data_IF_196146833882
#
_entry.id   IF_196146833882
#
_cell.length_a   1.000
_cell.length_b   1.000
_cell.length_c   1.000
_cell.angle_alpha   90.00
_cell.angle_beta   90.00
_cell.angle_gamma   90.00
#
_symmetry.space_group_name_H-M   'P 1'
#
loop_
_entity.id
_entity.type
_entity.pdbx_description
1 polymer ?
#
# COMPACT_ATOMS: atom_id res chain seq x y z
N UNK A 1 -62.66 -12.02 -37.36
CA UNK A 1 -61.07 -12.65 -37.04
C UNK A 1 -60.28 -12.33 -35.99
N UNK A 2 -59.89 -13.10 -35.46
CA UNK A 2 -58.83 -13.26 -34.35
C UNK A 2 -57.28 -12.15 -34.30
N UNK A 3 -56.80 -11.03 -33.58
CA UNK A 3 -55.71 -10.98 -33.92
C UNK A 3 -54.87 -10.46 -32.51
N UNK A 4 -54.80 -11.81 -31.53
CA UNK A 4 -53.96 -11.09 -30.54
C UNK A 4 -52.35 -10.63 -31.14
N UNK A 5 -52.42 -9.17 -30.47
CA UNK A 5 -50.88 -8.65 -30.62
C UNK A 5 -50.00 -8.92 -28.70
N UNK A 6 -49.50 -10.04 -28.91
CA UNK A 6 -48.84 -10.10 -27.33
C UNK A 6 -47.46 -9.41 -27.73
N UNK A 7 -47.52 -7.99 -27.43
CA UNK A 7 -45.77 -7.62 -27.60
C UNK A 7 -45.43 -7.52 -26.21
N UNK A 8 -45.01 -7.94 -25.78
CA UNK A 8 -43.95 -8.47 -24.47
C UNK A 8 -43.14 -7.63 -24.33
N UNK A 9 -43.03 -6.29 -23.91
CA UNK A 9 -42.21 -5.70 -23.75
C UNK A 9 -41.06 -5.47 -22.56
N UNK A 10 -40.23 -6.87 -22.54
CA UNK A 10 -38.81 -6.58 -21.42
C UNK A 10 -38.05 -4.97 -21.85
N UNK A 11 -38.15 -4.52 -21.45
CA UNK A 11 -37.42 -3.21 -20.86
C UNK A 11 -35.86 -3.77 -19.89
N UNK A 12 -35.07 -4.47 -21.09
CA UNK A 12 -33.45 -4.87 -20.56
C UNK A 12 -32.86 -3.64 -19.93
N UNK A 13 -32.94 -3.18 -19.08
CA UNK A 13 -31.84 -2.53 -18.41
C UNK A 13 -30.78 -3.17 -18.05
N UNK A 14 -29.83 -2.89 -19.06
CA UNK A 14 -28.71 -3.26 -19.48
C UNK A 14 -27.63 -2.08 -18.43
N UNK A 15 -27.53 -2.05 -17.05
CA UNK A 15 -26.14 -1.35 -16.83
C UNK A 15 -25.09 -1.48 -17.60
N UNK A 16 -24.61 -0.58 -18.00
CA UNK A 16 -23.56 -0.10 -19.03
C UNK A 16 -22.01 0.27 -17.79
N UNK A 17 -21.83 -0.37 -17.45
CA UNK A 17 -20.31 0.48 -16.57
C UNK A 17 -19.54 0.60 -17.07
N UNK A 18 -19.74 2.40 -16.92
CA UNK A 18 -18.75 2.86 -17.78
C UNK A 18 -17.20 2.76 -16.69
N UNK A 19 -16.34 2.81 -17.63
CA UNK A 19 -14.77 2.82 -17.46
C UNK A 19 -14.46 3.62 -16.33
N UNK A 20 -14.13 3.86 -15.38
CA UNK A 20 -14.30 4.82 -14.35
C UNK A 20 -12.42 5.38 -15.04
N UNK A 21 -12.30 6.37 -15.28
CA UNK A 21 -10.49 7.03 -15.06
C UNK A 21 -10.16 7.03 -14.40
N UNK A 22 -9.79 6.03 -13.85
CA UNK A 22 -8.59 5.77 -12.53
C UNK A 22 -7.50 6.74 -13.09
N UNK A 23 -6.91 7.84 -12.28
CA UNK A 23 -5.65 8.12 -12.51
C UNK A 23 -4.34 6.64 -12.11
N UNK A 24 -3.30 6.94 -13.20
CA UNK A 24 -2.45 6.58 -12.88
C UNK A 24 -1.31 6.51 -11.98
N UNK A 25 -0.02 5.46 -11.39
CA UNK A 25 0.74 5.68 -11.13
C UNK A 25 2.15 5.78 -11.63
N UNK A 26 2.37 7.17 -12.37
CA UNK A 26 3.22 7.48 -13.54
C UNK A 26 4.74 6.90 -12.89
N UNK A 27 5.24 6.92 -11.59
CA UNK A 27 6.38 6.88 -11.22
C UNK A 27 6.44 6.91 -9.72
N UNK A 28 7.49 5.72 -9.44
CA UNK A 28 8.10 6.05 -8.00
C UNK A 28 9.38 5.48 -8.08
N UNK A 29 10.01 5.83 -6.64
CA UNK A 29 11.30 5.51 -6.42
C UNK A 29 11.37 5.45 -4.97
N UNK A 30 12.24 4.54 -4.50
CA UNK A 30 12.50 4.60 -2.90
C UNK A 30 14.28 4.94 -2.94
N UNK A 31 14.58 5.73 -2.15
CA UNK A 31 16.27 6.48 -1.82
C UNK A 31 16.14 6.11 -0.26
N UNK A 32 16.96 5.02 -0.41
CA UNK A 32 17.59 4.66 0.58
C UNK A 32 18.21 5.42 1.36
N UNK A 33 19.66 5.93 1.08
CA UNK A 33 20.29 7.50 1.13
C UNK A 33 19.65 8.30 2.05
N UNK A 34 18.35 8.66 1.40
CA UNK A 34 17.60 9.71 2.18
C UNK A 34 16.53 9.48 3.28
N UNK A 35 15.95 7.89 3.04
CA UNK A 35 15.01 7.80 3.84
C UNK A 35 13.80 8.01 3.20
N UNK A 36 13.42 8.09 1.83
CA UNK A 36 12.40 8.65 0.97
C UNK A 36 11.58 7.88 -0.08
N UNK A 37 10.31 8.15 0.13
CA UNK A 37 10.05 7.56 -1.00
C UNK A 37 9.05 8.81 -1.86
N UNK A 38 9.45 8.60 -3.12
CA UNK A 38 9.17 9.67 -4.21
C UNK A 38 7.90 9.01 -4.98
N UNK A 39 6.65 9.23 -5.63
CA UNK A 39 5.39 8.58 -6.53
C UNK A 39 5.11 9.96 -6.69
N UNK A 40 4.77 9.95 -8.16
CA UNK A 40 3.78 10.53 -8.79
C UNK A 40 2.49 10.02 -9.65
N UNK A 41 1.49 10.58 -9.78
CA UNK A 41 0.53 9.77 -10.41
C UNK A 41 0.30 11.28 -11.42
N UNK A 42 -0.57 10.40 -12.73
CA UNK A 42 -1.75 11.62 -13.43
C UNK A 42 -2.70 12.01 -13.66
N UNK A 43 -3.10 11.92 -12.28
CA UNK A 43 -4.47 12.09 -11.67
C UNK A 43 -4.03 12.74 -10.45
N UNK A 44 -4.72 13.51 -9.56
CA UNK A 44 -4.51 14.60 -8.25
C UNK A 44 -5.08 12.79 -7.29
N UNK A 45 -4.03 12.73 -6.32
CA UNK A 45 -4.57 11.64 -5.08
C UNK A 45 -4.22 12.38 -3.84
N UNK A 46 -4.87 12.17 -2.67
CA UNK A 46 -5.05 11.71 -1.39
C UNK A 46 -4.13 10.74 -0.51
N UNK A 47 -2.89 10.83 -0.57
CA UNK A 47 -2.46 9.29 -0.09
C UNK A 47 -2.70 9.08 1.12
N UNK A 48 -3.29 7.78 1.70
CA UNK A 48 -3.34 7.19 2.87
C UNK A 48 -2.42 6.23 3.50
N UNK A 49 -2.20 6.11 5.10
CA UNK A 49 -0.76 5.45 5.07
C UNK A 49 -1.55 4.80 6.66
N UNK A 50 -0.97 3.45 6.62
CA UNK A 50 -0.91 2.36 7.63
C UNK A 50 0.11 2.19 8.54
N UNK A 51 0.45 1.76 9.30
CA UNK A 51 1.76 1.38 10.19
C UNK A 51 1.46 -0.27 10.68
N UNK A 52 1.59 -1.64 9.82
CA UNK A 52 1.55 -2.63 10.41
C UNK A 52 2.81 -3.22 11.39
N UNK A 53 2.67 -3.57 12.13
CA UNK A 53 4.07 -4.60 12.68
C UNK A 53 3.90 -6.03 12.38
N UNK A 54 5.68 -6.46 12.86
CA UNK A 54 5.64 -8.04 13.08
C UNK A 54 5.47 -8.36 11.36
N UNK A 55 6.42 -8.30 10.36
CA UNK A 55 7.18 -7.06 10.81
C UNK A 55 6.63 -5.86 10.31
N UNK A 56 7.74 -4.81 10.89
CA UNK A 56 7.05 -3.23 10.80
C UNK A 56 7.09 -3.15 8.95
N UNK A 57 5.77 -2.64 8.65
CA UNK A 57 5.93 -2.38 7.31
C UNK A 57 4.95 -0.85 7.15
N UNK A 58 5.26 0.17 6.58
CA UNK A 58 4.35 1.73 6.14
C UNK A 58 4.18 0.66 4.72
N UNK A 59 2.83 0.93 5.11
CA UNK A 59 1.67 1.04 3.76
C UNK A 59 1.35 2.20 3.54
N UNK A 60 1.50 2.30 2.40
CA UNK A 60 1.13 3.92 1.85
C UNK A 60 0.28 3.10 0.15
N UNK A 61 -1.17 3.95 0.52
CA UNK A 61 -2.50 3.63 -0.57
C UNK A 61 -2.38 4.82 -0.93
N UNK A 62 -3.14 4.65 -2.42
CA UNK A 62 -3.13 5.62 -3.18
C UNK A 62 -4.58 5.06 -4.27
N UNK A 63 -5.92 5.67 -3.31
CA UNK A 63 -7.35 5.31 -3.60
C UNK A 63 -7.12 6.42 -5.12
N UNK A 64 -8.18 6.01 -5.75
CA UNK A 64 -8.35 6.39 -7.21
C UNK A 64 -7.68 6.04 -8.41
N UNK A 65 -6.24 4.92 -7.62
CA UNK A 65 -4.92 5.04 -8.82
C UNK A 65 -4.30 3.72 -9.18
N UNK A 66 -4.36 3.55 -10.14
CA UNK A 66 -4.30 2.72 -10.79
C UNK A 66 -3.23 2.08 -11.18
N UNK A 67 -2.47 1.19 -11.21
CA UNK A 67 -1.20 0.48 -11.97
C UNK A 67 -1.50 -1.11 -12.84
N UNK A 68 -1.78 -0.36 -14.22
CA UNK A 68 -1.91 -1.31 -15.15
C UNK A 68 -0.61 -2.47 -15.48
N UNK A 69 0.30 -2.40 -14.12
CA UNK A 69 1.90 -3.17 -14.55
C UNK A 69 1.70 -4.46 -13.30
N UNK A 70 2.44 -5.63 -13.75
CA UNK A 70 2.53 -6.13 -12.67
C UNK A 70 3.09 -5.83 -11.18
N UNK A 71 2.99 -6.25 -10.00
CA UNK A 71 3.46 -6.36 -8.65
C UNK A 71 4.94 -6.01 -8.90
N UNK A 72 5.48 -4.89 -8.66
CA UNK A 72 6.69 -5.24 -8.43
C UNK A 72 7.00 -5.12 -7.09
N UNK A 73 8.35 -5.91 -6.98
CA UNK A 73 8.90 -6.29 -5.85
C UNK A 73 10.17 -5.99 -5.90
N UNK A 74 11.33 -5.14 -5.25
CA UNK A 74 12.73 -4.35 -5.06
C UNK A 74 13.05 -5.04 -3.66
N UNK A 75 13.81 -6.06 -3.88
CA UNK A 75 15.14 -6.42 -2.54
C UNK A 75 15.66 -4.94 -2.16
N UNK A 76 15.79 -4.54 -0.60
CA UNK A 76 16.42 -3.95 -0.20
C UNK A 76 17.45 -4.32 0.42
N UNK A 77 18.44 -3.12 1.10
CA UNK A 77 19.76 -3.40 1.83
C UNK A 77 19.54 -2.47 3.27
N UNK A 78 20.04 -2.70 4.52
CA UNK A 78 20.55 -2.02 5.60
C UNK A 78 19.32 -1.90 6.71
N UNK A 79 18.49 -1.33 6.70
CA UNK A 79 17.51 -1.46 7.74
C UNK A 79 16.30 -1.58 7.03
N UNK A 80 15.93 -1.69 5.51
CA UNK A 80 14.69 -2.32 4.88
C UNK A 80 15.17 -3.41 4.48
N UNK A 81 13.76 -4.08 3.97
CA UNK A 81 13.42 -5.41 3.47
C UNK A 81 13.63 -5.39 1.88
N UNK A 82 11.95 -5.14 1.76
CA UNK A 82 11.44 -5.03 0.70
C UNK A 82 10.78 -4.25 -0.08
N UNK A 83 10.32 -3.85 -0.84
CA UNK A 83 9.14 -2.57 -1.54
C UNK A 83 8.84 -2.85 -2.17
N UNK A 84 7.67 -3.23 -2.24
CA UNK A 84 6.57 -3.28 -3.01
C UNK A 84 5.35 -2.51 -3.49
N UNK A 85 5.25 -2.49 -4.68
CA UNK A 85 4.16 -2.01 -5.34
C UNK A 85 3.33 -2.75 -6.37
N UNK A 86 2.12 -2.36 -6.14
CA UNK A 86 1.21 -2.90 -6.94
C UNK A 86 -0.49 -2.42 -6.49
N UNK A 87 -0.96 -3.23 -7.60
CA UNK A 87 -2.70 -2.77 -7.32
C UNK A 87 -3.25 -3.96 -5.65
N UNK A 88 -3.73 -2.98 -5.37
CA UNK A 88 -4.54 -3.90 -3.81
C UNK A 88 -6.19 -4.11 -4.44
N UNK A 89 -6.94 -3.52 -4.69
CA UNK A 89 -7.53 -4.01 -5.18
C UNK A 89 -7.97 -3.26 -6.75
N UNK A 90 -9.48 -3.04 -6.99
CA UNK A 90 -9.88 -2.45 -8.57
C UNK A 90 -9.43 -0.99 -8.50
N UNK A 91 -9.33 -0.37 -7.53
CA UNK A 91 -9.50 1.16 -7.40
C UNK A 91 -8.17 1.75 -6.93
N UNK A 92 -7.67 0.85 -5.72
CA UNK A 92 -6.40 0.86 -5.00
C UNK A 92 -4.71 0.40 -5.47
N UNK A 93 -3.93 1.41 -5.83
CA UNK A 93 -2.49 1.25 -6.02
C UNK A 93 -2.14 1.27 -4.22
N UNK A 94 -1.21 0.20 -3.98
CA UNK A 94 -0.39 0.37 -2.49
C UNK A 94 0.86 -0.17 -2.70
N UNK A 95 1.78 1.24 -2.45
CA UNK A 95 3.35 0.86 -2.37
C UNK A 95 3.76 0.34 -0.60
N UNK A 96 4.05 -0.37 -0.12
CA UNK A 96 4.52 -1.43 1.07
C UNK A 96 5.74 -1.29 0.96
N UNK A 97 6.84 -0.48 2.15
CA UNK A 97 7.59 -0.57 2.55
C UNK A 97 7.89 -1.27 3.81
N UNK A 98 8.29 -2.68 3.60
CA UNK A 98 9.02 -3.68 4.82
C UNK A 98 10.47 -3.32 4.96
N UNK A 99 10.39 -3.19 6.84
CA UNK A 99 11.73 -3.23 7.35
C UNK A 99 12.32 -4.79 7.71
N UNK A 100 14.04 -4.50 7.96
CA UNK A 100 14.35 -6.07 8.40
C UNK A 100 13.37 -6.46 9.80
N UNK A 101 13.18 -7.67 10.10
CA UNK A 101 13.11 -8.00 11.16
C UNK A 101 13.94 -7.57 12.59
N UNK A 102 13.26 -6.92 13.73
CA UNK A 102 13.68 -6.06 14.55
C UNK A 102 13.98 -4.66 14.60
N UNK A 103 13.42 -4.41 13.24
CA UNK A 103 13.56 -2.74 13.25
C UNK A 103 11.75 -2.02 13.09
N UNK A 104 11.73 -0.83 13.66
CA UNK A 104 10.48 -0.38 13.76
C UNK A 104 10.55 0.96 13.50
N UNK A 105 9.47 1.75 13.21
CA UNK A 105 9.48 3.25 12.90
C UNK A 105 8.56 3.83 13.66
N UNK A 106 8.86 5.21 14.53
CA UNK A 106 7.93 5.67 14.96
C UNK A 106 6.63 6.14 13.63
N UNK A 107 5.42 5.95 13.74
CA UNK A 107 4.27 5.97 12.81
C UNK A 107 4.03 7.71 12.47
N UNK A 108 4.35 9.01 13.73
CA UNK A 108 4.18 9.95 14.05
C UNK A 108 5.10 11.32 13.16
N UNK A 109 6.74 10.46 12.67
CA UNK A 109 7.51 10.76 12.42
C UNK A 109 7.65 10.86 10.91
N UNK A 110 6.89 9.99 10.47
CA UNK A 110 6.48 9.65 8.93
C UNK A 110 5.91 10.94 8.47
N UNK A 111 6.30 11.37 7.21
CA UNK A 111 6.30 13.00 6.97
C UNK A 111 5.60 12.48 5.48
N UNK A 112 3.84 13.17 5.12
CA UNK A 112 3.54 12.95 3.88
C UNK A 112 3.90 14.77 3.12
N UNK A 113 4.32 14.69 2.47
CA UNK A 113 4.57 15.96 1.35
C UNK A 113 3.95 16.19 0.01
N UNK A 114 2.71 16.69 -0.85
CA UNK A 114 2.68 17.19 -1.38
C UNK A 114 3.24 18.25 -2.49
N UNK A 115 4.02 18.04 -3.76
CA UNK A 115 4.58 19.39 -4.06
C UNK A 115 3.37 20.07 -4.63
N UNK A 116 2.84 19.19 -5.06
CA UNK A 116 1.00 19.11 -5.73
C UNK A 116 -0.02 17.79 -5.82
N UNK A 117 -1.19 18.17 -5.75
CA UNK A 117 -1.94 17.09 -6.25
C UNK A 117 -1.38 15.66 -6.17
N UNK A 118 -0.32 15.39 -7.45
CA UNK A 118 -0.15 14.24 -8.30
C UNK A 118 1.37 13.90 -8.08
N UNK A 119 2.16 15.39 -7.09
CA UNK A 119 3.53 14.97 -6.71
C UNK A 119 4.15 14.80 -5.71
N UNK A 120 4.34 13.39 -5.12
CA UNK A 120 4.39 13.42 -3.58
C UNK A 120 5.87 13.00 -3.16
N UNK A 121 6.53 13.06 -1.67
CA UNK A 121 6.99 12.82 -0.96
C UNK A 121 6.68 11.73 0.26
N UNK A 122 7.62 10.95 0.54
CA UNK A 122 7.41 10.12 2.27
C UNK A 122 8.49 10.19 2.85
N UNK A 123 8.62 11.01 3.47
CA UNK A 123 10.40 11.50 4.36
C UNK A 123 9.67 10.34 5.32
N UNK A 124 10.81 9.36 5.81
CA UNK A 124 10.64 8.41 6.84
C UNK A 124 11.75 8.24 7.45
N UNK A 125 11.48 8.53 9.12
CA UNK A 125 12.24 8.16 9.77
C UNK A 125 13.43 7.24 10.06
N UNK A 126 14.39 7.46 10.24
CA UNK A 126 15.37 6.66 10.70
C UNK A 126 14.62 5.05 11.33
N UNK A 127 14.85 3.76 11.05
CA UNK A 127 14.35 2.50 11.67
C UNK A 127 15.39 2.18 12.73
N UNK A 128 14.24 2.26 13.78
CA UNK A 128 15.19 2.26 15.31
C UNK A 128 15.19 0.45 15.05
N UNK A 129 15.80 -0.12 16.30
CA UNK A 129 15.87 -1.52 16.23
C UNK A 129 14.77 -1.05 17.95
N UNK A 130 13.88 -2.21 17.32
CA UNK A 130 12.40 -2.68 18.12
C UNK A 130 13.09 -3.44 19.40
N UNK A 131 12.67 -3.50 20.93
CA UNK A 131 13.11 -3.90 22.18
C UNK A 131 13.00 -5.02 21.27
N UNK A 132 13.89 -6.30 21.28
CA UNK A 132 13.31 -7.77 21.23
C UNK A 132 12.65 -7.69 22.47
N UNK A 133 11.88 -8.24 22.96
CA UNK A 133 11.52 -9.53 23.72
C UNK A 133 11.75 -10.64 23.40
N UNK A 134 13.05 -11.46 23.66
CA UNK A 134 13.38 -12.51 23.69
C UNK A 134 12.23 -12.59 24.74
N UNK A 135 11.81 -14.05 23.92
CA UNK A 135 11.11 -14.24 25.28
C UNK A 135 11.53 -14.65 26.90
N UNK A 136 11.40 -14.12 27.60
CA UNK A 136 12.21 -14.24 29.01
C UNK A 136 11.92 -16.16 29.32
N UNK A 137 13.49 -16.66 29.03
CA UNK A 137 12.68 -17.79 29.20
C UNK A 137 12.62 -17.50 31.04
N UNK A 138 11.47 -17.83 31.23
CA UNK A 138 11.03 -18.94 32.66
C UNK A 138 11.65 -19.11 33.24
N UNK A 139 12.04 -19.39 34.36
CA UNK A 139 13.57 -20.42 35.08
C UNK A 139 12.23 -21.35 35.09
N UNK A 140 12.96 -22.47 34.35
CA UNK A 140 12.19 -24.12 34.38
C UNK A 140 12.46 -24.42 35.86
N UNK A 141 11.47 -24.36 36.89
CA UNK A 141 11.63 -24.87 38.41
C UNK A 141 12.47 -26.52 38.13
N UNK A 142 13.97 -26.30 38.52
CA UNK A 142 14.05 -27.87 38.57
C UNK A 142 13.09 -29.03 39.69
N UNK A 143 13.48 -29.70 38.71
CA UNK A 143 12.64 -30.99 39.00
C UNK A 143 13.47 -31.74 40.34
N UNK A 144 12.83 -31.90 41.36
CA UNK A 144 13.96 -32.84 42.58
C UNK A 144 14.03 -33.66 41.82
N UNK A 145 15.38 -34.47 42.32
CA UNK A 145 16.31 -35.67 42.18
C UNK A 145 15.11 -36.91 43.16
#
# INVERSE_FOLDING_TARGET
MRFQFLLVSIFSFCLVAIPADAGQLASWKFDAGRNRLDFKTNAGVQPKAVMLFNPTRLVVDLPGISFPKPTVTQRLTGNFRTLRVGQFDSSTTRIVLELQPGYTLNPKRVQFTGENPIDWYVTIPVPERGATTLPTLSPQPNLPR
#
